data_IF_151611772661
#
_entry.id   IF_151611772661
#
_cell.length_a   1.000
_cell.length_b   1.000
_cell.length_c   1.000
_cell.angle_alpha   90.00
_cell.angle_beta   90.00
_cell.angle_gamma   90.00
#
_symmetry.space_group_name_H-M   'P 1'
#
loop_
_entity.id
_entity.type
_entity.pdbx_description
1 polymer ?
#
# COMPACT_ATOMS: atom_id res chain seq x y z
N UNK A 1 2.94 -10.30 -0.14
CA UNK A 1 3.48 -9.26 0.70
C UNK A 1 4.61 -7.94 0.10
N UNK A 2 3.87 -6.81 0.25
CA UNK A 2 5.24 -5.83 -0.51
C UNK A 2 6.04 -5.33 0.33
N UNK A 3 5.97 -6.17 1.89
CA UNK A 3 7.19 -5.83 2.59
C UNK A 3 7.72 -6.96 3.23
N UNK A 4 8.85 -7.51 3.89
CA UNK A 4 9.58 -8.24 4.49
C UNK A 4 9.66 -8.09 5.78
N UNK A 5 9.27 -9.32 6.45
CA UNK A 5 9.08 -8.89 8.10
C UNK A 5 8.49 -10.44 8.73
N UNK A 6 8.49 -10.57 10.33
CA UNK A 6 8.03 -11.77 11.21
C UNK A 6 6.69 -11.37 11.29
N UNK A 7 5.81 -13.06 11.10
CA UNK A 7 4.57 -12.78 11.32
C UNK A 7 4.22 -12.82 13.12
N UNK A 8 3.67 -11.42 13.39
CA UNK A 8 3.47 -11.47 14.82
C UNK A 8 1.97 -12.30 15.43
N UNK A 9 1.20 -12.24 14.54
CA UNK A 9 0.00 -12.73 14.45
C UNK A 9 -1.19 -12.96 13.55
N UNK A 10 -1.54 -13.95 13.72
CA UNK A 10 -2.87 -14.36 12.16
C UNK A 10 -4.07 -14.65 13.15
N UNK A 11 -4.78 -13.58 12.65
CA UNK A 11 -5.96 -13.40 12.99
C UNK A 11 -7.19 -13.88 12.48
N UNK A 12 -6.85 -14.55 11.49
CA UNK A 12 -7.69 -15.67 11.16
C UNK A 12 -7.27 -17.29 10.76
N UNK A 13 -8.52 -17.91 10.71
CA UNK A 13 -7.75 -19.83 10.41
C UNK A 13 -8.61 -20.12 9.20
N UNK A 14 -9.11 -21.00 8.82
CA UNK A 14 -9.24 -21.81 7.91
C UNK A 14 -10.37 -21.73 7.75
N UNK A 15 -11.60 -21.40 6.78
CA UNK A 15 -13.26 -21.28 7.19
C UNK A 15 -13.38 -20.12 7.62
N UNK A 16 -13.26 -19.31 7.84
CA UNK A 16 -13.26 -17.93 8.35
C UNK A 16 -13.83 -17.19 7.30
N UNK A 17 -14.97 -16.39 7.78
CA UNK A 17 -15.66 -15.39 7.00
C UNK A 17 -15.15 -14.41 7.43
N UNK A 18 -14.22 -13.64 6.25
CA UNK A 18 -13.94 -12.55 5.88
C UNK A 18 -14.26 -11.35 5.53
N UNK A 19 -13.87 -9.90 5.78
CA UNK A 19 -14.76 -8.87 5.15
C UNK A 19 -13.42 -8.31 4.20
N UNK A 20 -13.45 -7.29 3.47
CA UNK A 20 -12.51 -5.95 2.65
C UNK A 20 -12.16 -5.34 4.14
N UNK A 21 -11.07 -5.22 3.50
CA UNK A 21 -9.97 -4.77 4.59
C UNK A 21 -10.12 -5.18 5.62
N UNK A 22 -10.71 -5.82 5.94
CA UNK A 22 -10.50 -7.01 7.74
C UNK A 22 -8.63 -7.57 7.71
N UNK A 23 -8.32 -7.19 8.69
CA UNK A 23 -6.94 -7.30 8.82
C UNK A 23 -6.51 -8.65 8.94
N UNK A 24 -5.96 -9.47 8.41
CA UNK A 24 -5.99 -11.15 8.47
C UNK A 24 -4.51 -11.13 8.94
N UNK A 25 -3.26 -10.97 8.70
CA UNK A 25 -2.13 -11.11 9.55
C UNK A 25 -1.46 -9.48 9.94
N UNK A 26 -0.85 -9.54 10.77
CA UNK A 26 0.19 -8.76 11.46
C UNK A 26 1.39 -8.96 11.59
N UNK A 27 2.65 -7.95 10.82
CA UNK A 27 4.16 -8.62 11.10
C UNK A 27 4.60 -7.40 11.82
N UNK A 28 5.54 -8.16 12.57
CA UNK A 28 6.42 -6.80 13.47
C UNK A 28 6.68 -5.76 13.10
N UNK A 29 6.24 -5.06 13.55
CA UNK A 29 6.12 -3.37 13.44
C UNK A 29 6.86 -2.56 13.87
N UNK A 30 8.12 -3.05 15.34
CA UNK A 30 8.57 -2.46 16.02
C UNK A 30 9.77 -1.56 15.14
N UNK A 31 10.43 -1.65 13.97
CA UNK A 31 11.14 -1.20 12.99
C UNK A 31 10.79 -0.25 12.65
N UNK A 32 8.76 -0.56 11.94
CA UNK A 32 8.69 0.80 11.70
C UNK A 32 7.74 1.38 12.35
N UNK A 33 7.56 1.19 13.69
CA UNK A 33 7.13 2.43 14.36
C UNK A 33 8.22 3.24 15.08
N UNK A 34 9.51 2.73 15.10
CA UNK A 34 11.03 3.31 15.32
C UNK A 34 10.83 4.47 14.15
N UNK A 35 10.83 4.27 12.97
CA UNK A 35 11.28 5.06 12.03
C UNK A 35 9.96 6.21 11.80
N UNK A 36 8.32 5.43 12.38
CA UNK A 36 7.67 7.02 12.13
C UNK A 36 7.71 7.50 13.32
N UNK A 37 8.33 7.14 14.35
CA UNK A 37 8.62 8.24 15.49
C UNK A 37 9.66 8.99 14.94
N UNK A 38 10.94 8.66 14.52
CA UNK A 38 12.32 9.67 14.35
C UNK A 38 11.42 10.48 13.24
N UNK A 39 10.54 9.98 12.40
CA UNK A 39 9.89 10.84 11.01
C UNK A 39 9.39 11.98 11.91
N UNK A 40 8.66 11.52 12.78
CA UNK A 40 7.66 12.57 13.42
C UNK A 40 8.64 13.71 14.42
N UNK A 41 9.25 13.08 14.90
CA UNK A 41 10.47 14.09 15.53
C UNK A 41 11.24 15.22 14.59
N UNK A 42 11.38 14.58 13.54
CA UNK A 42 11.93 15.34 12.61
C UNK A 42 11.11 16.25 12.04
N UNK A 43 9.80 16.12 12.20
CA UNK A 43 8.57 16.79 11.59
C UNK A 43 8.61 18.28 12.55
N UNK A 44 8.59 17.42 14.29
CA UNK A 44 8.48 18.72 15.18
C UNK A 44 9.66 19.93 14.91
N UNK A 45 10.74 19.12 14.57
CA UNK A 45 12.16 19.64 14.82
C UNK A 45 11.87 20.78 13.66
N UNK A 46 11.63 20.55 12.29
CA UNK A 46 11.13 21.18 11.42
C UNK A 46 10.47 22.41 11.65
N UNK A 47 8.86 22.20 12.15
CA UNK A 47 8.33 23.25 12.70
C UNK A 47 8.72 24.17 13.94
N UNK A 48 9.51 23.50 14.45
CA UNK A 48 10.33 24.24 15.51
C UNK A 48 11.14 25.58 15.02
N UNK A 49 12.23 24.89 13.96
CA UNK A 49 12.65 26.00 12.67
C UNK A 49 12.31 26.89 12.33
N UNK A 50 10.72 26.70 11.87
CA UNK A 50 10.35 27.51 11.00
C UNK A 50 9.30 28.79 12.16
N UNK A 51 9.11 28.27 13.45
CA UNK A 51 8.82 29.38 14.18
C UNK A 51 9.86 29.78 14.94
N UNK A 52 11.41 30.01 14.51
CA UNK A 52 12.79 30.55 14.77
C UNK A 52 12.71 31.64 14.08
N UNK A 53 12.33 31.00 12.26
CA UNK A 53 12.92 31.53 10.99
C UNK A 53 11.56 32.91 10.98
N UNK A 54 10.20 32.87 11.82
CA UNK A 54 9.22 33.53 11.94
C UNK A 54 9.26 34.59 12.90
N UNK A 55 9.98 34.20 14.07
CA UNK A 55 10.28 35.26 15.05
C UNK A 55 11.63 35.98 14.31
N UNK A 56 12.71 35.88 13.83
CA UNK A 56 13.76 36.72 13.38
C UNK A 56 13.12 37.53 12.13
N UNK A 57 12.24 36.88 11.08
CA UNK A 57 11.73 37.54 10.44
C UNK A 57 10.37 39.18 11.09
N UNK A 58 9.82 38.70 11.90
CA UNK A 58 9.17 39.65 12.50
C UNK A 58 10.09 40.62 13.90
N UNK A 59 11.26 40.19 13.96
CA UNK A 59 12.33 41.06 14.86
C UNK A 59 12.57 42.40 13.58
N UNK A 60 13.61 41.38 12.48
CA UNK A 60 13.73 42.41 11.25
C UNK A 60 12.92 43.50 10.73
N UNK A 61 11.63 42.80 10.23
CA UNK A 61 10.07 44.07 9.67
C UNK A 61 10.08 45.00 10.74
N UNK A 62 9.78 44.62 11.96
CA UNK A 62 10.27 46.02 13.35
C UNK A 62 11.11 47.15 13.18
N UNK A 63 12.31 46.34 12.89
CA UNK A 63 13.55 47.16 13.08
C UNK A 63 13.40 47.80 11.57
N UNK A 64 13.31 47.71 10.79
CA UNK A 64 12.59 48.08 9.43
C UNK A 64 11.93 49.21 9.61
N UNK A 65 10.64 48.88 10.20
CA UNK A 65 9.50 49.59 10.21
C UNK A 65 10.03 50.65 11.19
N UNK A 66 11.00 51.03 11.90
CA UNK A 66 11.24 51.89 12.87
C UNK A 66 12.30 53.05 12.18
N UNK A 67 13.12 52.18 11.57
CA UNK A 67 14.45 53.26 10.70
C UNK A 67 13.55 53.59 9.86
N UNK A 68 12.11 53.63 8.78
CA UNK A 68 11.42 54.18 8.41
C UNK A 68 10.73 55.08 8.48
N UNK A 69 10.84 54.62 9.92
CA UNK A 69 9.58 55.84 10.69
C UNK A 69 10.71 57.23 11.26
N UNK A 70 11.78 57.08 11.61
CA UNK A 70 13.01 57.64 12.14
C UNK A 70 13.63 58.54 10.66
N UNK A 71 13.47 58.09 9.47
CA UNK A 71 13.57 58.36 8.41
C UNK A 71 12.49 59.95 8.05
N UNK A 72 11.74 59.20 8.12
CA UNK A 72 10.62 60.65 7.69
C UNK A 72 10.59 61.62 9.00
N UNK A 73 10.73 61.21 10.29
CA UNK A 73 10.96 61.87 11.09
C UNK A 73 11.74 62.97 11.26
N UNK A 74 12.84 63.22 10.50
CA UNK A 74 14.08 63.46 10.50
C UNK A 74 14.31 64.18 8.62
N UNK A 75 13.01 64.26 8.58
CA UNK A 75 12.97 64.75 7.18
C UNK A 75 14.36 64.20 5.94
N UNK A 76 14.49 63.06 5.92
CA UNK A 76 15.74 61.95 5.25
C UNK A 76 17.11 62.61 5.53
N UNK A 77 17.37 62.78 6.76
CA UNK A 77 18.82 63.39 7.28
C UNK A 77 19.05 61.87 8.02
N UNK A 78 18.51 61.29 8.36
CA UNK A 78 18.92 60.26 9.21
C UNK A 78 17.24 58.66 9.22
N UNK A 79 17.88 57.32 9.37
CA UNK A 79 19.35 56.91 9.00
C UNK A 79 20.00 56.91 7.66
N UNK A 80 21.09 56.67 7.71
CA UNK A 80 21.86 56.77 6.18
C UNK A 80 20.98 56.02 5.22
N UNK A 81 21.63 55.96 3.94
CA UNK A 81 20.47 55.59 2.59
C UNK A 81 21.24 53.87 3.08
N UNK A 82 22.48 53.89 3.34
CA UNK A 82 23.13 52.48 3.73
C UNK A 82 22.56 52.03 4.31
N UNK A 83 22.22 52.16 5.33
CA UNK A 83 21.77 51.60 6.73
C UNK A 83 20.07 51.59 6.26
N UNK A 84 19.23 52.05 5.43
CA UNK A 84 18.30 51.63 5.17
C UNK A 84 18.08 50.10 4.07
N UNK A 85 18.88 50.89 3.16
CA UNK A 85 19.05 49.20 2.05
C UNK A 85 19.80 48.12 2.77
N UNK A 86 20.96 48.22 3.72
CA UNK A 86 20.84 47.14 4.72
C UNK A 86 19.93 46.33 5.55
N UNK A 87 18.76 46.98 6.04
CA UNK A 87 17.91 46.47 6.58
C UNK A 87 16.64 46.27 5.89
N UNK A 88 17.15 46.50 4.64
CA UNK A 88 15.74 46.08 3.67
C UNK A 88 15.99 44.39 3.21
N UNK A 89 17.69 44.64 2.77
CA UNK A 89 18.54 43.59 2.59
C UNK A 89 17.97 42.10 3.96
N UNK A 90 18.07 42.62 4.72
CA UNK A 90 18.09 41.86 6.54
C UNK A 90 16.45 41.29 6.07
N UNK A 91 15.71 41.87 5.58
CA UNK A 91 14.23 41.73 5.55
C UNK A 91 14.15 40.65 4.88
N UNK A 92 14.46 41.10 3.56
CA UNK A 92 14.55 39.84 2.39
C UNK A 92 15.16 38.36 2.89
N UNK A 93 16.42 38.22 3.21
CA UNK A 93 16.96 37.64 3.74
C UNK A 93 16.11 36.51 4.71
N UNK A 94 15.35 36.97 5.67
CA UNK A 94 14.65 36.95 6.51
C UNK A 94 13.43 35.89 6.49
N UNK A 95 12.80 36.92 5.03
CA UNK A 95 11.81 35.89 4.49
C UNK A 95 12.50 35.16 3.60
N UNK A 96 13.20 34.85 2.93
CA UNK A 96 13.60 33.87 2.06
C UNK A 96 14.12 32.30 3.37
N UNK A 97 14.52 33.03 4.02
CA UNK A 97 14.73 31.50 5.51
C UNK A 97 13.67 31.40 5.75
N UNK A 98 12.37 31.78 5.85
CA UNK A 98 10.92 31.33 6.55
C UNK A 98 10.35 30.78 5.30
N UNK A 99 10.79 30.52 3.85
CA UNK A 99 10.38 29.88 2.86
C UNK A 99 11.35 28.94 2.88
N UNK A 100 12.46 28.81 2.74
CA UNK A 100 13.62 27.25 2.98
C UNK A 100 12.80 26.85 4.39
N UNK A 101 12.25 26.91 5.34
CA UNK A 101 12.15 26.58 6.95
C UNK A 101 10.33 25.42 6.55
N UNK A 102 9.82 26.65 5.47
CA UNK A 102 8.38 26.16 5.07
C UNK A 102 8.89 24.81 4.55
N UNK A 103 9.79 24.71 3.31
CA UNK A 103 10.16 23.57 2.19
C UNK A 103 11.01 22.27 3.30
N UNK A 104 11.11 22.77 4.68
CA UNK A 104 12.28 21.54 5.05
C UNK A 104 11.25 21.24 6.21
N UNK A 105 9.71 21.74 6.17
CA UNK A 105 8.90 20.67 6.62
C UNK A 105 7.83 20.08 5.82
N UNK A 106 7.87 20.27 4.30
CA UNK A 106 7.15 19.91 3.34
C UNK A 106 8.22 18.22 3.51
N UNK A 107 8.68 18.36 3.29
CA UNK A 107 10.17 17.22 2.93
C UNK A 107 10.05 16.49 4.54
N UNK A 108 9.95 17.00 5.24
CA UNK A 108 9.67 15.83 6.75
C UNK A 108 8.29 15.37 6.59
N UNK A 109 7.41 16.27 6.17
CA UNK A 109 5.65 15.94 6.56
C UNK A 109 6.13 14.78 5.49
N UNK A 110 6.20 14.75 4.33
CA UNK A 110 6.56 13.69 3.19
C UNK A 110 7.45 12.13 3.74
N UNK A 111 7.91 12.66 4.39
CA UNK A 111 8.76 11.59 5.49
C UNK A 111 8.58 10.56 6.10
N UNK A 112 7.29 11.42 6.85
CA UNK A 112 6.60 10.71 7.92
C UNK A 112 5.57 10.15 7.15
N UNK A 113 4.67 10.40 6.38
CA UNK A 113 3.49 10.17 5.53
C UNK A 113 3.92 8.52 4.71
N UNK A 114 5.45 8.44 4.23
CA UNK A 114 5.86 7.51 3.77
C UNK A 114 5.94 6.50 4.68
N UNK A 115 6.56 6.70 5.90
CA UNK A 115 7.01 5.95 7.17
C UNK A 115 5.91 5.69 7.75
N UNK A 116 4.41 6.13 7.74
CA UNK A 116 3.54 5.91 8.10
C UNK A 116 2.70 4.56 7.12
N UNK A 117 2.61 5.19 6.26
CA UNK A 117 2.30 4.16 4.88
C UNK A 117 2.89 2.29 4.68
N UNK A 118 4.51 2.92 5.40
CA UNK A 118 5.32 1.55 5.38
C UNK A 118 4.55 0.68 6.87
N UNK A 119 4.32 1.49 7.35
CA UNK A 119 3.78 0.37 9.19
C UNK A 119 2.64 0.55 8.95
N UNK A 120 1.89 1.20 7.63
CA UNK A 120 0.27 0.30 7.63
C UNK A 120 0.10 -1.32 6.31
N UNK A 121 0.94 -1.14 5.64
CA UNK A 121 1.51 -2.57 4.86
C UNK A 121 1.98 -3.76 5.94
N UNK A 122 2.31 -3.33 7.15
CA UNK A 122 2.66 -4.66 7.98
C UNK A 122 1.25 -5.18 8.57
N UNK A 123 0.51 -4.74 8.16
CA UNK A 123 -1.14 -5.04 8.65
C UNK A 123 -1.65 -5.86 7.11
N UNK A 124 -1.37 -7.04 7.10
CA UNK A 124 -1.83 -7.70 5.64
C UNK A 124 -3.66 -7.82 5.58
N UNK A 125 -4.16 -6.81 4.80
CA UNK A 125 -5.93 -6.60 4.81
C UNK A 125 -6.11 -7.62 3.60
N UNK A 126 -7.74 -8.25 4.30
CA UNK A 126 -8.19 -8.83 2.54
C UNK A 126 -8.73 -7.83 1.59
N UNK A 127 -8.48 -8.07 0.49
CA UNK A 127 -9.09 -6.97 -0.77
C UNK A 127 -10.22 -7.97 -1.34
N UNK A 128 -11.07 -8.74 -0.59
CA UNK A 128 -12.33 -8.89 -0.71
C UNK A 128 -13.01 -9.44 0.51
N UNK A 129 -14.20 -9.73 -0.17
CA UNK A 129 -15.14 -10.05 1.31
C UNK A 129 -16.03 -11.49 0.63
N UNK A 130 -15.83 -12.66 2.00
CA UNK A 130 -15.38 -13.79 1.54
C UNK A 130 -14.79 -15.34 2.75
N UNK A 131 -14.30 -16.07 2.29
CA UNK A 131 -13.89 -17.29 3.12
C UNK A 131 -12.72 -17.84 3.04
N UNK A 132 -12.07 -17.74 4.50
CA UNK A 132 -10.11 -18.41 4.14
C UNK A 132 -10.41 -19.91 3.54
N UNK A 133 -9.79 -19.89 2.15
CA UNK A 133 -9.60 -21.39 1.91
C UNK A 133 -8.56 -22.19 2.68
N UNK A 134 -7.53 -21.83 2.92
CA UNK A 134 -5.77 -22.09 3.18
C UNK A 134 -5.28 -21.16 3.81
N UNK A 135 -4.35 -21.52 4.80
CA UNK A 135 -3.29 -21.24 5.34
C UNK A 135 -2.05 -21.76 5.60
N UNK A 136 -1.14 -21.04 4.86
CA UNK A 136 0.24 -21.54 4.92
C UNK A 136 1.29 -21.06 5.74
N UNK A 137 0.80 -20.13 6.78
CA UNK A 137 1.39 -18.87 7.69
C UNK A 137 0.72 -19.53 9.22
N UNK A 138 2.56 -19.42 9.90
CA UNK A 138 1.88 -19.14 10.91
C UNK A 138 2.61 -17.89 12.10
N UNK A 139 2.13 -17.79 13.09
CA UNK A 139 2.84 -16.60 14.10
C UNK A 139 4.77 -17.15 14.08
N UNK A 140 5.50 -16.26 14.06
CA UNK A 140 6.95 -16.49 13.75
C UNK A 140 7.50 -16.85 12.25
N UNK A 141 6.81 -16.91 11.49
CA UNK A 141 7.25 -17.33 10.06
C UNK A 141 7.77 -16.11 9.38
N UNK A 142 8.64 -16.09 8.55
CA UNK A 142 9.45 -14.73 8.13
C UNK A 142 8.55 -15.03 6.75
N UNK A 143 8.34 -13.53 6.67
CA UNK A 143 7.39 -13.21 4.75
C UNK A 143 8.89 -12.14 4.44
N UNK A 144 9.14 -12.98 3.19
CA UNK A 144 9.98 -11.95 2.28
C UNK A 144 9.24 -11.38 1.01
N UNK A 145 9.49 -10.21 0.98
CA UNK A 145 9.28 -9.52 -0.57
C UNK A 145 10.36 -9.90 -1.29
N UNK A 146 10.39 -10.94 -1.57
CA UNK A 146 11.53 -11.61 -2.95
C UNK A 146 10.85 -11.80 -4.18
N UNK A 147 11.36 -12.17 -4.71
CA UNK A 147 11.23 -12.75 -6.39
C UNK A 147 9.97 -14.23 -6.26
N UNK A 148 10.02 -14.82 -5.27
CA UNK A 148 9.18 -15.51 -4.97
C UNK A 148 7.91 -15.55 -4.10
N UNK A 149 6.88 -14.90 -5.02
CA UNK A 149 5.26 -15.08 -3.64
C UNK A 149 5.37 -16.12 -3.03
N UNK A 150 5.21 -15.88 -1.60
CA UNK A 150 4.92 -17.14 -0.57
C UNK A 150 3.53 -16.86 -0.35
N UNK A 151 2.50 -18.15 -0.64
CA UNK A 151 0.89 -17.74 -0.13
C UNK A 151 1.03 -17.90 0.73
N UNK A 152 0.11 -17.01 1.41
CA UNK A 152 0.26 -16.78 2.67
C UNK A 152 -1.18 -17.34 3.27
N UNK A 153 -2.14 -16.95 2.57
CA UNK A 153 -3.74 -17.17 2.63
C UNK A 153 -4.36 -17.18 1.35
N UNK A 154 -5.13 -18.68 1.00
CA UNK A 154 -5.81 -18.63 -0.11
C UNK A 154 -7.58 -17.73 0.04
N UNK A 155 -8.15 -17.13 -0.56
CA UNK A 155 -9.30 -16.91 -0.23
C UNK A 155 -10.02 -16.95 -1.30
N UNK A 156 -11.58 -16.99 -0.65
CA UNK A 156 -12.49 -17.00 -1.98
C UNK A 156 -13.60 -16.09 -1.74
N UNK A 157 -14.50 -15.71 -2.73
CA UNK A 157 -15.27 -14.29 -2.80
C UNK A 157 -16.63 -15.38 -2.42
N UNK A 158 -16.95 -16.77 -3.36
CA UNK A 158 -17.79 -17.44 -3.30
C UNK A 158 -17.73 -19.06 -3.27
N UNK A 159 -17.94 -19.73 -2.51
CA UNK A 159 -18.05 -21.36 -2.92
C UNK A 159 -19.03 -21.90 -3.30
N UNK A 160 -20.24 -21.51 -3.45
CA UNK A 160 -21.12 -21.66 -4.58
C UNK A 160 -21.10 -21.54 -6.06
N UNK A 161 -20.14 -20.68 -6.66
CA UNK A 161 -19.66 -20.99 -7.64
C UNK A 161 -18.16 -21.42 -8.06
N UNK A 162 -18.04 -22.33 -8.18
CA UNK A 162 -16.85 -23.83 -8.32
C UNK A 162 -16.54 -23.93 -10.18
N UNK A 163 -15.16 -23.10 -10.58
CA UNK A 163 -14.32 -23.50 -11.74
C UNK A 163 -13.88 -24.97 -11.39
N UNK A 164 -14.35 -25.65 -12.19
CA UNK A 164 -13.70 -26.88 -12.58
C UNK A 164 -12.51 -26.81 -13.58
N UNK A 165 -11.24 -27.42 -13.86
CA UNK A 165 -10.19 -27.36 -14.21
C UNK A 165 -9.88 -28.33 -14.67
N UNK A 166 -10.17 -29.35 -16.48
CA UNK A 166 -9.74 -30.15 -16.71
C UNK A 166 -9.13 -30.41 -17.65
N UNK A 167 -7.84 -31.20 -18.35
CA UNK A 167 -6.98 -31.19 -19.34
C UNK A 167 -7.61 -32.38 -20.14
N UNK A 168 -7.53 -31.47 -21.78
CA UNK A 168 -8.41 -32.94 -22.68
C UNK A 168 -7.65 -32.65 -23.49
N UNK A 169 -7.38 -34.06 -23.89
CA UNK A 169 -7.12 -34.54 -25.56
C UNK A 169 -6.56 -33.74 -26.46
N UNK A 170 -5.50 -33.56 -27.45
CA UNK A 170 -5.71 -32.66 -28.68
C UNK A 170 -6.80 -33.50 -29.36
N UNK A 171 -6.70 -35.10 -29.23
CA UNK A 171 -7.80 -35.46 -29.87
C UNK A 171 -9.41 -35.26 -30.26
N UNK A 172 -9.68 -35.17 -28.33
CA UNK A 172 -11.22 -34.62 -28.43
C UNK A 172 -11.12 -32.94 -28.41
N UNK A 173 -10.38 -32.37 -28.58
CA UNK A 173 -10.82 -30.95 -28.60
C UNK A 173 -11.46 -30.57 -29.40
N UNK A 174 -11.16 -31.03 -30.50
CA UNK A 174 -12.48 -29.96 -32.08
C UNK A 174 -13.51 -30.57 -31.47
N UNK A 175 -14.09 -31.81 -30.57
CA UNK A 175 -15.48 -31.98 -30.47
C UNK A 175 -16.25 -30.98 -29.19
N UNK A 176 -15.26 -30.34 -28.46
CA UNK A 176 -15.75 -29.47 -27.49
C UNK A 176 -16.43 -28.36 -27.88
N UNK A 177 -17.74 -27.84 -27.11
CA UNK A 177 -17.97 -26.30 -27.38
C UNK A 177 -18.32 -25.61 -26.08
N UNK A 178 -18.06 -24.15 -26.12
CA UNK A 178 -18.68 -23.70 -24.91
C UNK A 178 -20.26 -23.19 -24.70
N UNK A 179 -20.90 -23.61 -23.63
CA UNK A 179 -22.14 -23.59 -23.33
C UNK A 179 -22.48 -25.93 -23.15
N UNK A 180 -21.46 -26.15 -23.64
CA UNK A 180 -21.81 -27.59 -23.31
C UNK A 180 -21.79 -28.20 -22.06
N UNK A 181 -22.76 -29.08 -21.55
CA UNK A 181 -23.46 -29.81 -20.49
C UNK A 181 -22.49 -30.87 -20.51
N UNK A 182 -21.88 -31.03 -19.25
CA UNK A 182 -20.69 -32.18 -18.51
C UNK A 182 -21.44 -32.51 -17.73
N UNK A 183 -20.55 -33.83 -17.32
CA UNK A 183 -20.87 -34.12 -15.80
C UNK A 183 -19.58 -35.02 -15.69
N UNK A 184 -19.28 -34.69 -14.24
CA UNK A 184 -18.27 -35.30 -13.55
C UNK A 184 -18.76 -35.87 -11.98
N UNK A 185 -17.99 -36.83 -11.75
CA UNK A 185 -17.44 -37.62 -10.60
C UNK A 185 -16.49 -37.30 -9.66
N UNK A 186 -16.39 -37.53 -8.07
CA UNK A 186 -15.59 -37.29 -7.71
C UNK A 186 -15.76 -38.55 -6.86
N UNK A 187 -13.96 -38.89 -6.44
CA UNK A 187 -13.59 -40.09 -5.32
C UNK A 187 -14.47 -40.34 -4.39
N UNK A 188 -14.45 -39.29 -3.55
CA UNK A 188 -15.59 -39.42 -2.14
C UNK A 188 -17.20 -39.70 -2.33
N UNK A 189 -17.78 -39.63 -3.98
CA UNK A 189 -18.89 -39.53 -4.26
C UNK A 189 -19.25 -40.30 -5.62
N UNK A 190 -18.35 -41.71 -5.68
CA UNK A 190 -18.35 -42.56 -6.88
C UNK A 190 -19.93 -42.49 -8.04
N UNK A 191 -20.93 -42.75 -7.15
CA UNK A 191 -22.26 -43.16 -7.66
C UNK A 191 -22.97 -41.35 -7.92
N UNK A 192 -22.45 -40.34 -7.34
CA UNK A 192 -22.84 -39.04 -7.65
C UNK A 192 -22.44 -38.78 -8.78
N UNK A 193 -23.33 -38.36 -9.68
CA UNK A 193 -22.90 -37.47 -10.97
C UNK A 193 -23.42 -35.88 -10.90
N UNK A 194 -22.09 -34.82 -10.24
CA UNK A 194 -22.40 -33.52 -10.55
C UNK A 194 -22.49 -32.57 -12.28
N UNK A 195 -23.43 -31.91 -12.10
CA UNK A 195 -23.98 -31.18 -13.20
C UNK A 195 -22.61 -30.28 -13.63
N UNK A 196 -21.89 -29.60 -14.67
CA UNK A 196 -21.22 -29.09 -15.31
C UNK A 196 -21.23 -28.28 -16.37
N UNK A 197 -21.10 -26.89 -16.55
CA UNK A 197 -20.96 -26.53 -18.04
C UNK A 197 -19.85 -25.78 -18.58
N UNK A 198 -19.25 -25.92 -19.40
CA UNK A 198 -17.91 -25.77 -20.38
C UNK A 198 -18.40 -24.29 -20.50
N UNK A 199 -17.47 -23.66 -19.88
CA UNK A 199 -17.47 -21.93 -20.34
C UNK A 199 -16.06 -21.43 -21.39
N UNK A 200 -14.88 -21.82 -21.28
CA UNK A 200 -14.06 -21.77 -22.22
C UNK A 200 -13.15 -23.18 -22.42
N UNK A 201 -12.69 -23.12 -23.46
CA UNK A 201 -11.28 -23.88 -23.52
C UNK A 201 -9.71 -22.91 -24.11
N UNK A 202 -8.81 -22.91 -23.71
CA UNK A 202 -7.52 -22.23 -23.66
C UNK A 202 -7.15 -22.78 -24.37
N UNK A 203 -6.78 -21.62 -25.30
CA UNK A 203 -6.32 -21.27 -26.86
C UNK A 203 -4.47 -22.14 -26.54
N UNK A 204 -3.90 -21.96 -25.54
CA UNK A 204 -2.35 -22.32 -24.99
C UNK A 204 -2.65 -23.81 -24.70
N UNK A 205 -1.99 -25.25 -25.62
CA UNK A 205 -1.90 -26.33 -25.09
C UNK A 205 -0.46 -26.46 -24.44
N UNK A 206 -0.79 -27.54 -23.29
CA UNK A 206 0.27 -27.97 -22.21
C UNK A 206 0.98 -28.71 -22.57
N UNK A 207 1.48 -29.71 -22.78
CA UNK A 207 2.56 -30.79 -23.02
C UNK A 207 3.33 -31.21 -21.86
N UNK A 208 2.51 -32.42 -21.30
CA UNK A 208 3.32 -33.21 -20.39
C UNK A 208 3.76 -34.45 -20.45
N UNK A 209 4.92 -35.51 -20.42
CA UNK A 209 4.96 -36.54 -21.17
C UNK A 209 4.66 -36.58 -22.43
N UNK A 210 4.63 -35.76 -23.22
CA UNK A 210 4.70 -35.95 -24.70
C UNK A 210 2.83 -36.31 -24.80
N UNK A 211 2.18 -36.23 -24.31
CA UNK A 211 0.82 -35.61 -24.28
C UNK A 211 0.64 -34.30 -24.52
N UNK A 212 -0.14 -33.98 -25.28
CA UNK A 212 -0.57 -32.28 -25.65
C UNK A 212 -1.84 -32.50 -25.08
N UNK A 213 -2.29 -31.29 -24.12
CA UNK A 213 -3.36 -31.37 -23.45
C UNK A 213 -3.88 -29.34 -23.81
N UNK A 214 -5.65 -29.87 -23.52
CA UNK A 214 -5.64 -28.05 -23.52
C UNK A 214 -6.43 -28.05 -21.96
N UNK A 215 -6.21 -26.83 -21.13
CA UNK A 215 -6.91 -26.92 -20.18
C UNK A 215 -8.14 -26.09 -20.42
N UNK A 216 -9.33 -26.97 -20.04
CA UNK A 216 -10.78 -26.64 -20.14
C UNK A 216 -11.61 -26.19 -19.35
N UNK A 217 -12.32 -25.20 -18.71
CA UNK A 217 -12.77 -24.31 -17.68
C UNK A 217 -14.10 -24.84 -17.83
N UNK A 218 -14.70 -25.49 -16.60
CA UNK A 218 -16.22 -25.60 -16.59
C UNK A 218 -17.12 -24.75 -15.47
N UNK A 219 -17.72 -24.39 -15.46
CA UNK A 219 -18.60 -23.85 -14.21
C UNK A 219 -19.55 -25.07 -13.28
N UNK A 220 -19.27 -25.09 -12.13
CA UNK A 220 -19.46 -26.03 -11.26
C UNK A 220 -20.96 -25.14 -10.34
N UNK A 221 -21.82 -25.45 -10.48
CA UNK A 221 -23.26 -24.99 -9.36
C UNK A 221 -23.06 -25.86 -7.89
N UNK A 222 -22.30 -25.30 -6.87
CA UNK A 222 -22.43 -26.02 -5.73
C UNK A 222 -23.60 -25.11 -5.11
N UNK A 223 -24.56 -24.95 -5.00
CA UNK A 223 -25.70 -24.22 -3.85
C UNK A 223 -26.43 -25.34 -2.91
N UNK A 224 -26.07 -26.33 -3.34
CA UNK A 224 -26.95 -27.15 -2.12
C UNK A 224 -25.37 -27.70 -0.96
#
# INVERSE_FOLDING_TARGET
>A
SELSGIVRKVNVDVNDEIKTDQVLIELDTRNLDSKVASARASLASAEAKLAESKATLKEAQVKDKRLKELNKLSGGKMPSRTDLDAQEAAVATAKAAVEVAKATIADAQAALETAETDRSKANIKSPIDGVVLARSVEPGYAVAASLQAVELLSLATDLRELELKVNVDEADIGSIQSGQKAYFTVSAYPDKRFPATLTKVAYGATTTENVVTYTTYLNVDNAD
#
